data_IF_980343266720
#
_entry.id   IF_980343266720
#
_cell.length_a   1.000
_cell.length_b   1.000
_cell.length_c   1.000
_cell.angle_alpha   90.00
_cell.angle_beta   90.00
_cell.angle_gamma   90.00
#
_symmetry.space_group_name_H-M   'P 1'
#
loop_
_entity.id
_entity.type
_entity.pdbx_description
1 polymer ?
#
# COMPACT_ATOMS: atom_id res chain seq x y z
N UNK A 1 66.99 -19.67 77.60
CA UNK A 1 67.56 -18.71 77.98
C UNK A 1 66.68 -17.64 77.17
N UNK A 2 66.07 -17.09 78.37
CA UNK A 2 64.90 -15.80 78.80
C UNK A 2 64.55 -15.06 77.66
N UNK A 3 63.43 -15.45 77.50
CA UNK A 3 62.11 -14.41 76.64
C UNK A 3 62.03 -12.88 77.31
N UNK A 4 61.61 -12.04 76.84
CA UNK A 4 60.67 -10.84 77.25
C UNK A 4 59.70 -10.68 76.64
N UNK A 5 58.95 -10.71 76.69
CA UNK A 5 57.21 -10.66 76.60
C UNK A 5 57.31 -8.72 76.19
N UNK A 6 57.12 -8.00 75.30
CA UNK A 6 57.03 -6.57 75.31
C UNK A 6 55.40 -6.48 75.26
N UNK A 7 54.15 -5.97 76.00
CA UNK A 7 53.18 -6.27 75.43
C UNK A 7 52.93 -4.67 75.18
N UNK A 8 52.02 -4.61 73.84
CA UNK A 8 52.01 -2.91 73.44
C UNK A 8 50.44 -2.84 73.14
N UNK A 9 49.98 -2.17 73.98
CA UNK A 9 48.23 -1.60 74.07
C UNK A 9 48.36 -1.17 72.88
N UNK A 10 47.38 -1.26 71.66
CA UNK A 10 47.41 -0.64 70.50
C UNK A 10 46.06 -0.33 71.04
N UNK A 11 45.20 1.23 70.99
CA UNK A 11 43.72 1.50 70.90
C UNK A 11 43.46 1.30 69.59
N UNK A 12 42.13 0.74 69.53
CA UNK A 12 41.24 1.18 68.10
C UNK A 12 40.44 1.63 68.08
N UNK A 13 40.82 2.39 67.38
CA UNK A 13 40.40 3.96 67.21
C UNK A 13 39.39 3.22 65.90
N UNK A 14 37.93 2.66 66.22
CA UNK A 14 37.04 2.65 64.94
C UNK A 14 36.56 3.86 64.72
N UNK A 15 37.12 3.90 63.58
CA UNK A 15 36.84 5.37 62.69
C UNK A 15 35.16 4.45 62.10
N UNK A 16 33.96 4.96 62.16
CA UNK A 16 32.91 5.19 61.24
C UNK A 16 32.89 5.84 60.24
N UNK A 17 33.65 5.04 59.51
CA UNK A 17 33.12 6.06 57.55
C UNK A 17 32.28 5.83 57.44
N UNK A 18 31.16 6.94 57.73
CA UNK A 18 29.58 6.90 56.66
C UNK A 18 29.91 7.34 55.24
N UNK A 19 30.17 5.90 54.52
CA UNK A 19 30.07 5.99 53.08
C UNK A 19 28.36 6.93 52.82
N UNK A 20 28.81 8.10 52.49
CA UNK A 20 27.62 8.11 52.04
C UNK A 20 27.35 7.36 50.39
N UNK A 21 26.79 6.71 50.23
CA UNK A 21 26.24 5.92 48.88
C UNK A 21 25.13 7.32 47.92
N UNK A 22 26.56 8.30 47.86
CA UNK A 22 26.52 8.88 46.89
C UNK A 22 26.01 7.99 45.54
N UNK A 23 24.47 8.10 45.03
CA UNK A 23 24.14 7.65 43.87
C UNK A 23 24.88 8.44 42.46
N UNK A 24 25.70 7.84 42.29
CA UNK A 24 26.52 8.55 40.96
C UNK A 24 25.14 8.76 40.22
N UNK A 25 24.73 10.00 39.65
CA UNK A 25 24.06 10.42 38.40
C UNK A 25 24.34 9.68 37.37
N UNK A 26 22.35 8.31 37.29
CA UNK A 26 22.44 7.51 36.38
C UNK A 26 22.48 8.59 35.11
N UNK A 27 23.60 8.28 34.46
CA UNK A 27 24.26 8.93 33.02
C UNK A 27 22.89 8.51 32.35
N UNK A 28 22.37 9.60 32.22
CA UNK A 28 21.00 9.81 31.37
C UNK A 28 21.80 9.56 29.84
N UNK A 29 22.01 8.72 29.61
CA UNK A 29 22.17 8.43 27.84
C UNK A 29 21.21 8.95 27.44
N UNK A 30 21.96 10.92 27.15
CA UNK A 30 21.20 11.56 26.27
C UNK A 30 20.71 11.24 25.12
N UNK A 31 19.91 10.51 24.69
CA UNK A 31 19.95 10.21 23.32
C UNK A 31 19.34 11.67 22.74
N UNK A 32 20.23 11.44 21.78
CA UNK A 32 21.15 12.71 20.95
C UNK A 32 20.01 12.73 20.14
N UNK A 33 18.76 13.92 19.64
CA UNK A 33 17.68 14.31 18.51
C UNK A 33 18.70 14.15 17.34
N UNK A 34 18.34 12.80 16.52
CA UNK A 34 19.31 12.91 15.03
C UNK A 34 17.71 13.48 14.32
N UNK A 35 17.80 14.89 13.86
CA UNK A 35 17.05 15.10 13.06
C UNK A 35 17.12 14.99 11.71
N UNK A 36 18.34 14.76 11.21
CA UNK A 36 17.90 14.13 10.08
C UNK A 36 18.01 12.78 9.65
N UNK A 37 17.84 11.85 10.62
CA UNK A 37 17.27 10.78 10.31
C UNK A 37 15.61 10.77 10.55
N UNK A 38 15.14 11.73 11.90
CA UNK A 38 13.83 12.07 11.87
C UNK A 38 13.07 12.58 10.27
N UNK A 39 13.93 13.34 9.43
CA UNK A 39 13.08 13.81 8.36
C UNK A 39 13.22 12.93 7.33
N UNK A 40 14.22 11.56 7.50
CA UNK A 40 13.68 10.46 6.62
C UNK A 40 12.51 9.86 7.01
N UNK A 41 12.44 9.46 8.00
CA UNK A 41 10.80 9.20 8.67
C UNK A 41 9.11 9.99 8.60
N UNK A 42 10.07 11.10 8.29
CA UNK A 42 8.66 12.53 7.91
C UNK A 42 7.55 11.63 6.60
N UNK A 43 6.41 11.62 7.20
CA UNK A 43 5.53 11.44 6.38
C UNK A 43 5.40 11.83 5.19
N UNK A 44 6.08 12.91 4.63
CA UNK A 44 5.63 13.10 2.87
C UNK A 44 7.98 12.34 2.38
N UNK A 45 8.08 12.81 3.39
CA UNK A 45 9.43 11.82 2.47
C UNK A 45 9.34 10.10 2.44
N UNK A 46 8.80 9.84 3.85
CA UNK A 46 8.03 7.92 3.34
C UNK A 46 7.06 7.77 1.75
N UNK A 47 6.42 8.71 2.22
CA UNK A 47 5.09 8.97 1.24
C UNK A 47 5.85 8.73 -0.09
N UNK A 48 6.69 9.46 -0.47
CA UNK A 48 7.38 9.42 -1.82
C UNK A 48 8.33 8.87 -2.05
N UNK A 49 8.46 7.98 -1.18
CA UNK A 49 9.49 6.77 -1.18
C UNK A 49 8.65 5.44 -1.43
N UNK A 50 7.67 5.55 -0.67
CA UNK A 50 6.94 3.65 -0.23
C UNK A 50 5.84 3.47 -0.73
N UNK A 51 5.16 4.63 -1.30
CA UNK A 51 3.63 5.12 -1.91
C UNK A 51 2.91 5.62 -2.72
N UNK A 52 4.17 6.29 -3.47
CA UNK A 52 4.07 7.22 -3.69
C UNK A 52 3.26 8.21 -3.69
N UNK A 53 2.45 9.20 -2.94
CA UNK A 53 1.32 9.33 -2.52
C UNK A 53 0.03 8.32 -2.15
N UNK A 54 0.23 7.28 -2.60
CA UNK A 54 -0.96 6.23 -2.09
C UNK A 54 -0.87 6.03 -0.79
N UNK A 55 -1.03 6.68 0.50
CA UNK A 55 -1.90 6.30 1.57
C UNK A 55 -2.44 6.09 1.79
N UNK A 56 -3.96 5.67 1.04
CA UNK A 56 -5.42 5.29 1.19
C UNK A 56 -5.58 4.47 0.53
N UNK A 57 -5.91 2.97 1.07
CA UNK A 57 -6.74 2.02 -0.22
C UNK A 57 -7.92 2.08 -0.29
N UNK A 58 -8.58 1.84 -1.34
CA UNK A 58 -9.92 1.85 -1.61
C UNK A 58 -10.17 0.57 -2.25
N UNK A 59 -10.62 -0.39 -1.58
CA UNK A 59 -11.19 -1.37 -2.36
C UNK A 59 -12.42 -0.99 -3.13
N UNK A 60 -12.43 -2.03 -4.09
CA UNK A 60 -13.27 -2.17 -4.92
C UNK A 60 -14.42 -3.50 -4.76
N UNK A 61 -15.84 -3.74 -4.71
CA UNK A 61 -16.16 -4.63 -4.63
C UNK A 61 -16.31 -6.07 -5.96
N UNK A 62 -16.29 -6.93 -5.63
CA UNK A 62 -16.48 -7.61 -7.00
C UNK A 62 -18.09 -8.49 -7.12
N UNK A 63 -18.48 -7.99 -7.75
CA UNK A 63 -19.96 -8.34 -7.87
C UNK A 63 -21.03 -8.97 -6.94
N UNK A 64 -21.01 -8.69 -6.08
CA UNK A 64 -22.30 -8.79 -4.72
C UNK A 64 -21.36 -9.55 -3.52
N UNK A 65 -20.15 -9.77 -3.85
CA UNK A 65 -19.52 -11.10 -3.51
C UNK A 65 -18.22 -10.39 -2.15
N UNK A 66 -18.00 -11.08 -0.86
CA UNK A 66 -17.21 -10.43 0.05
C UNK A 66 -15.95 -10.49 -0.66
N UNK A 67 -15.70 -11.35 -2.11
CA UNK A 67 -14.22 -10.42 -2.77
C UNK A 67 -14.01 -8.85 -3.21
N UNK A 68 -13.01 -8.68 -3.30
CA UNK A 68 -12.64 -7.25 -3.75
C UNK A 68 -11.42 -7.27 -4.14
N UNK A 69 -11.09 -5.93 -4.49
CA UNK A 69 -9.86 -5.63 -5.93
C UNK A 69 -9.16 -4.55 -5.24
N UNK A 70 -7.85 -3.60 -5.00
CA UNK A 70 -7.61 -2.74 -4.70
C UNK A 70 -5.85 -2.60 -5.68
N UNK A 71 -5.88 -1.29 -6.18
CA UNK A 71 -4.59 -0.67 -6.49
C UNK A 71 -3.84 -0.18 -5.23
N UNK A 72 -2.77 -0.57 -5.44
CA UNK A 72 -1.64 0.00 -4.86
C UNK A 72 -0.36 0.41 -5.39
N UNK A 73 0.05 2.29 -5.28
CA UNK A 73 0.99 2.31 -5.85
C UNK A 73 2.58 2.68 -4.96
N UNK A 74 3.84 2.36 -5.51
CA UNK A 74 4.79 2.16 -4.98
C UNK A 74 6.03 2.76 -5.79
N UNK A 75 6.73 3.15 -5.07
CA UNK A 75 8.15 3.05 -6.06
C UNK A 75 8.07 2.49 -7.07
N UNK A 76 8.31 1.07 -7.18
CA UNK A 76 8.64 0.08 -8.34
C UNK A 76 7.01 0.03 -9.38
N UNK A 77 6.17 1.09 -9.17
CA UNK A 77 4.86 1.53 -9.89
C UNK A 77 3.35 0.86 -9.49
N UNK A 78 2.60 1.15 -9.78
CA UNK A 78 1.02 0.82 -9.40
C UNK A 78 0.82 -0.76 -9.68
N UNK A 79 0.37 -1.78 -8.89
CA UNK A 79 -0.03 -2.84 -8.83
C UNK A 79 -1.59 -2.94 -8.17
N UNK A 80 -2.32 -4.09 -9.07
CA UNK A 80 -3.71 -4.15 -8.67
C UNK A 80 -3.70 -6.13 -7.85
N UNK A 81 -4.35 -5.66 -6.51
CA UNK A 81 -4.36 -6.90 -5.99
C UNK A 81 -6.33 -7.09 -5.59
N UNK A 82 -6.12 -9.19 -5.99
CA UNK A 82 -7.28 -9.21 -6.01
C UNK A 82 -7.22 -9.94 -3.90
N UNK A 83 -8.88 -9.84 -3.54
CA UNK A 83 -8.91 -10.27 -2.10
C UNK A 83 -9.89 -11.61 -1.62
N UNK A 84 -9.69 -12.51 -1.24
CA UNK A 84 -10.72 -13.13 -1.38
C UNK A 84 -10.90 -13.57 0.26
N UNK A 85 -11.57 -12.84 1.22
CA UNK A 85 -11.56 -12.37 2.35
C UNK A 85 -11.89 -14.31 3.03
N UNK A 86 -12.57 -14.67 2.50
CA UNK A 86 -12.68 -16.12 3.00
C UNK A 86 -12.23 -16.95 3.08
N UNK A 87 -10.93 -17.36 2.03
CA UNK A 87 -9.74 -17.73 2.03
C UNK A 87 -8.22 -16.94 2.73
N UNK A 88 -8.72 -15.95 3.13
CA UNK A 88 -7.84 -15.38 3.61
C UNK A 88 -6.89 -14.84 2.83
N UNK A 89 -6.45 -15.14 1.15
CA UNK A 89 -6.18 -15.00 0.19
C UNK A 89 -5.98 -13.46 -0.52
N UNK A 90 -4.59 -13.30 -0.36
CA UNK A 90 -3.94 -12.08 -1.17
C UNK A 90 -3.47 -12.39 -2.76
N UNK A 91 -3.81 -11.75 -3.54
CA UNK A 91 -2.87 -12.38 -4.71
C UNK A 91 -2.86 -10.97 -5.81
N UNK A 92 -1.51 -10.70 -6.48
CA UNK A 92 -1.60 -9.88 -7.55
C UNK A 92 -2.88 -10.32 -8.58
N UNK A 93 -3.30 -9.53 -8.82
CA UNK A 93 -4.54 -9.64 -9.87
C UNK A 93 -4.05 -9.84 -11.61
N UNK A 94 -2.91 -9.88 -11.98
CA UNK A 94 -1.83 -10.00 -13.21
C UNK A 94 -0.69 -9.68 -12.86
N UNK A 95 0.20 -9.85 -13.56
CA UNK A 95 1.61 -9.37 -13.79
C UNK A 95 1.76 -8.10 -14.51
N UNK A 96 2.43 -7.32 -13.93
CA UNK A 96 2.48 -5.92 -14.98
C UNK A 96 3.24 -5.80 -16.05
N UNK A 97 4.65 -6.78 -15.87
CA UNK A 97 5.53 -6.82 -17.11
C UNK A 97 4.70 -7.63 -18.22
N UNK A 98 3.88 -8.62 -17.83
CA UNK A 98 3.38 -9.98 -18.77
C UNK A 98 2.25 -8.82 -19.01
N UNK A 99 1.49 -8.18 -18.85
CA UNK A 99 0.32 -7.51 -19.10
C UNK A 99 0.97 -6.13 -19.99
N UNK A 100 1.62 -5.59 -19.70
CA UNK A 100 2.73 -4.73 -20.47
C UNK A 100 3.03 -5.20 -21.96
N UNK A 101 3.46 -6.30 -21.89
CA UNK A 101 3.85 -7.16 -22.94
C UNK A 101 2.55 -6.65 -23.80
N UNK A 102 1.77 -8.15 -22.96
CA UNK A 102 0.21 -8.03 -24.09
C UNK A 102 0.13 -6.73 -24.96
N UNK A 103 -0.47 -5.70 -23.96
CA UNK A 103 -1.17 -4.21 -24.47
C UNK A 103 -0.13 -4.16 -25.41
N UNK A 104 1.05 -3.64 -25.30
CA UNK A 104 1.65 -3.46 -26.44
C UNK A 104 1.98 -4.11 -27.77
N UNK A 105 1.49 -6.15 -27.63
CA UNK A 105 1.23 -6.34 -28.72
C UNK A 105 -0.21 -5.85 -29.13
N UNK A 106 -0.73 -5.56 -28.43
CA UNK A 106 -2.17 -4.58 -29.30
C UNK A 106 -2.40 -3.81 -29.83
N UNK A 107 -1.77 -3.11 -28.87
CA UNK A 107 -1.85 -1.45 -29.34
C UNK A 107 -0.39 -1.36 -30.12
N UNK A 108 0.37 -1.69 -30.32
CA UNK A 108 1.60 -1.16 -31.42
C UNK A 108 2.57 -0.45 -30.73
N UNK A 109 1.77 -0.18 -29.46
CA UNK A 109 3.41 0.73 -28.70
C UNK A 109 3.74 0.58 -27.70
N UNK A 110 5.09 0.61 -27.11
CA UNK A 110 5.60 0.64 -25.82
C UNK A 110 4.97 0.38 -25.15
N UNK A 111 4.50 -0.05 -23.80
CA UNK A 111 3.90 0.21 -22.71
C UNK A 111 4.98 -0.37 -21.68
N UNK A 112 4.54 1.33 -20.39
CA UNK A 112 5.87 0.98 -19.26
C UNK A 112 5.22 0.33 -18.09
N UNK A 113 5.66 -0.74 -18.05
CA UNK A 113 4.91 -1.88 -16.48
C UNK A 113 4.63 -1.04 -14.96
N UNK A 114 5.87 -0.19 -14.92
CA UNK A 114 5.60 0.66 -13.87
C UNK A 114 4.57 1.70 -14.01
N UNK A 115 4.35 2.31 -15.22
CA UNK A 115 3.35 3.06 -15.51
C UNK A 115 1.78 2.70 -15.64
N UNK A 116 1.60 1.24 -15.29
CA UNK A 116 0.74 0.71 -16.04
C UNK A 116 -0.75 1.17 -15.31
N UNK A 117 -1.14 2.15 -15.82
CA UNK A 117 -2.39 2.74 -15.22
C UNK A 117 -3.69 2.36 -16.16
N UNK A 118 -5.11 1.27 -15.67
CA UNK A 118 -5.80 0.78 -16.10
C UNK A 118 -7.00 1.72 -15.25
N UNK A 119 -8.05 1.79 -16.30
CA UNK A 119 -9.42 1.79 -15.37
C UNK A 119 -10.54 1.42 -15.84
N UNK A 120 -11.85 1.97 -15.27
CA UNK A 120 -12.94 1.06 -15.37
C UNK A 120 -13.16 -0.79 -15.21
N UNK A 121 -12.08 -1.07 -14.36
CA UNK A 121 -12.24 -2.47 -13.95
C UNK A 121 -13.11 -2.97 -13.58
N UNK A 122 -14.05 -4.26 -14.32
CA UNK A 122 -15.06 -4.49 -14.13
C UNK A 122 -15.37 -6.03 -14.08
N UNK A 123 -15.27 -6.83 -13.23
CA UNK A 123 -14.98 -8.50 -13.19
C UNK A 123 -16.26 -9.24 -14.08
N UNK A 124 -15.87 -10.14 -14.60
CA UNK A 124 -16.93 -11.30 -15.03
C UNK A 124 -17.81 -11.76 -13.91
N UNK A 125 -19.07 -12.55 -13.93
CA UNK A 125 -19.41 -13.07 -12.85
C UNK A 125 -18.99 -13.93 -12.61
N UNK A 126 -18.02 -14.99 -13.29
CA UNK A 126 -17.81 -16.24 -13.19
C UNK A 126 -16.20 -15.78 -12.83
N UNK A 127 -15.90 -14.54 -11.88
CA UNK A 127 -14.34 -13.63 -11.82
C UNK A 127 -12.98 -14.49 -12.34
N UNK A 128 -13.41 -14.99 -13.10
CA UNK A 128 -11.93 -15.54 -14.29
C UNK A 128 -11.50 -14.90 -14.96
N UNK A 129 -12.52 -13.51 -15.44
CA UNK A 129 -11.89 -12.51 -16.48
C UNK A 129 -12.51 -11.03 -15.83
N UNK A 130 -11.84 -10.08 -16.38
CA UNK A 130 -12.25 -8.81 -16.37
C UNK A 130 -12.03 -7.91 -17.13
N UNK A 131 -13.00 -6.87 -17.92
CA UNK A 131 -12.90 -5.67 -18.58
C UNK A 131 -12.51 -4.79 -17.90
N UNK A 132 -11.23 -3.77 -18.73
CA UNK A 132 -10.40 -2.59 -18.44
C UNK A 132 -10.49 -1.64 -19.55
N UNK A 133 -10.46 -0.53 -18.77
CA UNK A 133 -10.12 0.65 -20.13
C UNK A 133 -8.68 0.58 -20.11
N UNK A 134 -8.11 1.18 -21.36
CA UNK A 134 -6.98 1.84 -21.51
C UNK A 134 -6.51 2.29 -22.61
N UNK A 135 -6.03 3.78 -22.38
CA UNK A 135 -6.00 4.94 -23.58
C UNK A 135 -7.23 4.97 -24.18
N UNK A 136 -8.38 4.42 -24.07
CA UNK A 136 -9.92 4.59 -24.84
C UNK A 136 -10.05 3.43 -25.22
N UNK A 137 -8.85 2.45 -24.76
CA UNK A 137 -9.90 1.32 -25.16
C UNK A 137 -10.21 0.12 -24.10
N UNK A 138 -11.28 -0.47 -24.61
CA UNK A 138 -11.63 -1.49 -24.27
C UNK A 138 -11.13 -3.42 -24.13
N UNK A 139 -10.61 -3.64 -23.03
CA UNK A 139 -9.76 -4.97 -23.22
C UNK A 139 -10.57 -5.99 -22.24
N UNK A 140 -10.58 -7.16 -22.50
CA UNK A 140 -10.80 -8.06 -21.56
C UNK A 140 -9.75 -9.45 -21.40
N UNK A 141 -9.64 -9.33 -20.01
CA UNK A 141 -8.97 -10.17 -19.45
C UNK A 141 -8.65 -11.71 -18.80
N UNK A 142 -8.30 -12.34 -19.26
CA UNK A 142 -8.39 -13.90 -18.96
C UNK A 142 -7.75 -14.52 -17.88
N UNK A 143 -7.78 -13.96 -16.27
CA UNK A 143 -6.67 -14.25 -15.65
C UNK A 143 -6.05 -15.59 -15.48
N UNK A 144 -7.18 -16.86 -16.17
CA UNK A 144 -6.81 -18.28 -16.07
C UNK A 144 -5.80 -18.70 -17.30
N UNK A 145 -5.95 -17.99 -18.24
CA UNK A 145 -4.92 -18.56 -19.79
C UNK A 145 -4.41 -17.25 -19.16
N UNK A 146 -4.08 -16.13 -19.27
CA UNK A 146 -3.36 -14.71 -19.10
C UNK A 146 -3.29 -14.43 -20.77
N UNK A 147 -5.04 -14.34 -21.19
CA UNK A 147 -5.17 -13.89 -22.46
C UNK A 147 -5.35 -12.29 -22.68
N UNK A 148 -5.47 -11.87 -23.72
CA UNK A 148 -5.92 -10.19 -23.62
C UNK A 148 -6.35 -10.21 -24.88
N UNK A 149 -7.75 -9.43 -24.81
CA UNK A 149 -8.19 -9.73 -26.20
C UNK A 149 -8.84 -7.91 -26.25
N UNK A 150 -8.72 -7.36 -27.36
CA UNK A 150 -9.59 -6.21 -27.57
C UNK A 150 -11.02 -6.13 -27.55
N UNK A 151 -11.99 -5.57 -27.02
CA UNK A 151 -13.27 -5.84 -27.00
C UNK A 151 -13.50 -4.35 -27.58
N UNK A 152 -14.31 -4.58 -28.92
CA UNK A 152 -14.99 -3.51 -29.72
C UNK A 152 -16.51 -3.07 -28.81
N UNK A 153 -16.34 -1.92 -28.51
CA UNK A 153 -17.64 -1.22 -28.66
C UNK A 153 -18.41 -1.49 -29.59
N UNK A 154 -20.08 -2.18 -29.41
CA UNK A 154 -21.00 -1.82 -29.97
C UNK A 154 -21.12 -0.31 -29.72
N UNK A 155 -20.92 0.31 -30.86
CA UNK A 155 -21.89 1.50 -30.51
C UNK A 155 -22.94 1.15 -30.26
N UNK A 156 -23.73 1.78 -29.45
CA UNK A 156 -25.69 1.87 -28.92
C UNK A 156 -25.80 2.04 -30.05
N UNK A 157 -26.91 1.87 -30.87
CA UNK A 157 -27.04 2.18 -32.11
C UNK A 157 -28.64 3.56 -31.25
N UNK A 158 -27.79 4.56 -31.84
CA UNK A 158 -28.09 5.94 -30.83
C UNK A 158 -29.76 6.02 -31.33
N UNK A 159 -30.40 5.31 -31.76
CA UNK A 159 -31.71 4.81 -32.31
C UNK A 159 -33.19 4.71 -31.06
N UNK A 160 -32.24 3.72 -30.08
CA UNK A 160 -32.75 3.42 -28.94
C UNK A 160 -32.33 4.05 -27.49
N UNK A 161 -31.68 5.30 -27.78
CA UNK A 161 -31.40 6.25 -26.71
C UNK A 161 -32.57 7.17 -26.23
N UNK A 162 -33.06 6.54 -25.17
CA UNK A 162 -34.17 7.56 -24.63
C UNK A 162 -33.78 9.10 -24.66
N UNK A 163 -34.07 10.10 -25.59
CA UNK A 163 -34.35 11.36 -25.32
C UNK A 163 -33.71 12.18 -23.94
N UNK A 164 -32.55 12.66 -23.97
CA UNK A 164 -32.26 12.72 -22.87
C UNK A 164 -32.92 13.73 -21.69
N UNK A 165 -33.92 14.30 -22.58
CA UNK A 165 -35.22 14.68 -22.07
C UNK A 165 -36.81 14.21 -21.51
N UNK A 166 -36.47 12.67 -21.72
CA UNK A 166 -37.48 12.03 -21.41
C UNK A 166 -38.60 12.59 -19.38
N UNK A 167 -37.54 13.42 -18.68
CA UNK A 167 -37.73 13.55 -17.63
C UNK A 167 -38.41 15.10 -17.94
N UNK A 168 -38.02 15.83 -18.52
CA UNK A 168 -38.42 17.13 -18.81
C UNK A 168 -40.27 17.18 -18.82
N UNK A 169 -41.03 17.49 -18.07
CA UNK A 169 -42.39 17.67 -18.43
C UNK A 169 -42.58 18.70 -19.06
N UNK A 170 -43.14 18.22 -20.48
CA UNK A 170 -43.44 19.52 -20.58
C UNK A 170 -44.77 19.93 -20.25
N UNK A 171 -44.61 21.57 -19.63
CA UNK A 171 -45.94 22.29 -19.62
C UNK A 171 -47.17 21.75 -19.62
N UNK A 172 -48.39 21.21 -19.13
CA UNK A 172 -49.42 21.07 -20.09
C UNK A 172 -50.29 22.06 -20.87
N UNK A 173 -49.87 22.70 -20.78
CA UNK A 173 -50.05 24.23 -21.66
C UNK A 173 -49.55 24.42 -22.92
N UNK A 174 -49.62 23.15 -23.55
CA UNK A 174 -48.96 22.97 -25.20
C UNK A 174 -50.05 24.44 -26.06
N UNK A 175 -49.51 25.99 -25.55
CA UNK A 175 -50.11 26.88 -26.71
C UNK A 175 -48.68 27.46 -27.01
#
# INVERSE_FOLDING_TARGET
>A
MVLKQLFIAGSLSFTLALQGWGQAPAEHDTVQANYELAEKFHKFTLGGKLSNNSMSLYPHEINDTDNFWFDFTTSAGKHYYYVNPKEGKKELLFDNEEMAILLSGLTHEVVNPVRLDLSELKFAKDQKSFVFSYRSKKYDYNRITRKLKEVEEKKADDRDAEPIYSWMNFSPDKK
#
